data_IF_954748943629
#
_entry.id   IF_954748943629
#
_cell.length_a   1.000
_cell.length_b   1.000
_cell.length_c   1.000
_cell.angle_alpha   90.00
_cell.angle_beta   90.00
_cell.angle_gamma   90.00
#
_symmetry.space_group_name_H-M   'P 1'
#
loop_
_entity.id
_entity.type
_entity.pdbx_description
1 polymer ?
#
# COMPACT_ATOMS: atom_id res chain seq x y z
N UNK A 1 -14.86 19.57 3.29
CA UNK A 1 -14.72 18.18 3.18
C UNK A 1 -14.30 17.86 1.55
N UNK A 2 -15.61 17.36 0.96
CA UNK A 2 -15.69 17.06 -0.57
C UNK A 2 -14.60 17.53 -1.20
N UNK A 3 -14.05 19.28 -1.37
CA UNK A 3 -12.97 20.21 -1.85
C UNK A 3 -11.96 19.70 -1.54
N UNK A 4 -11.06 19.00 -0.89
CA UNK A 4 -10.03 18.81 -0.04
C UNK A 4 -9.81 18.03 -0.94
N UNK A 5 -10.78 16.58 -0.16
CA UNK A 5 -10.48 14.94 -0.83
C UNK A 5 -10.33 15.05 -2.21
N UNK A 6 -11.41 15.70 -3.29
CA UNK A 6 -11.37 16.13 -4.73
C UNK A 6 -10.10 16.40 -4.49
N UNK A 7 -8.69 17.25 -4.51
CA UNK A 7 -8.26 17.80 -4.47
C UNK A 7 -6.92 17.17 -4.22
N UNK A 8 -7.20 15.66 -3.68
CA UNK A 8 -6.10 14.89 -3.04
C UNK A 8 -5.77 13.88 -3.97
N UNK A 9 -6.85 13.53 -4.96
CA UNK A 9 -6.61 12.12 -5.53
C UNK A 9 -5.79 12.21 -6.85
N UNK A 10 -5.63 13.76 -7.62
CA UNK A 10 -4.65 13.70 -8.78
C UNK A 10 -3.33 13.70 -7.76
N UNK A 11 -2.75 14.21 -6.53
CA UNK A 11 -1.70 14.06 -5.72
C UNK A 11 -0.68 13.00 -5.20
N UNK A 12 -2.32 12.10 -5.24
CA UNK A 12 -1.93 10.75 -4.27
C UNK A 12 -1.41 9.65 -5.81
N UNK A 13 -2.27 10.19 -6.61
CA UNK A 13 -1.62 9.14 -7.58
C UNK A 13 -0.17 9.59 -8.48
N UNK A 14 0.00 11.17 -8.86
CA UNK A 14 1.25 11.70 -8.73
C UNK A 14 2.23 10.94 -7.99
N UNK A 15 2.38 11.27 -6.66
CA UNK A 15 3.34 9.85 -5.53
C UNK A 15 3.17 8.85 -5.84
N UNK A 16 2.35 8.16 -5.74
CA UNK A 16 2.36 6.62 -5.88
C UNK A 16 2.61 6.20 -7.04
N UNK A 17 2.31 6.88 -8.14
CA UNK A 17 2.72 6.24 -9.83
C UNK A 17 4.16 6.78 -9.87
N UNK A 18 4.75 7.87 -8.88
CA UNK A 18 6.50 8.27 -9.31
C UNK A 18 7.01 6.54 -8.39
N UNK A 19 5.84 6.28 -7.19
CA UNK A 19 7.33 5.04 -6.56
C UNK A 19 7.01 4.10 -6.91
N UNK A 20 5.91 3.67 -7.12
CA UNK A 20 5.17 2.08 -7.37
C UNK A 20 6.17 1.23 -8.35
N UNK A 21 6.18 0.24 -7.40
CA UNK A 21 7.17 -0.73 -7.68
C UNK A 21 6.50 -1.67 -9.20
N UNK A 22 7.39 -2.35 -10.07
CA UNK A 22 6.44 -3.31 -10.65
C UNK A 22 5.19 -4.04 -10.61
N UNK A 23 5.52 -4.53 -8.86
CA UNK A 23 4.89 -5.60 -8.10
C UNK A 23 3.75 -5.16 -7.12
N UNK A 24 3.89 -3.86 -7.43
CA UNK A 24 2.29 -2.82 -6.78
C UNK A 24 1.29 -2.72 -7.16
N UNK A 25 0.42 -2.84 -6.74
CA UNK A 25 -0.65 -2.41 -7.45
C UNK A 25 -1.12 -1.07 -6.95
N UNK A 26 -1.20 -0.23 -7.93
CA UNK A 26 -1.60 1.72 -7.75
C UNK A 26 -2.44 1.54 -7.55
N UNK A 27 -3.67 1.18 -7.96
CA UNK A 27 -5.05 1.47 -7.59
C UNK A 27 -5.54 1.06 -5.92
N UNK A 28 -4.64 -0.39 -5.41
CA UNK A 28 -5.15 -0.55 -4.04
C UNK A 28 -4.43 0.21 -3.11
N UNK A 29 -2.75 0.78 -3.47
CA UNK A 29 -2.50 1.95 -2.57
C UNK A 29 -3.05 3.16 -2.86
N UNK A 30 -3.78 3.54 -4.08
CA UNK A 30 -4.73 4.80 -3.93
C UNK A 30 -5.87 4.98 -3.07
N UNK A 31 -6.72 3.61 -3.33
CA UNK A 31 -7.68 3.75 -1.94
C UNK A 31 -7.19 3.39 -0.92
N UNK A 32 -6.20 2.68 -0.32
CA UNK A 32 -5.97 2.58 1.25
C UNK A 32 -5.64 4.60 1.61
N UNK A 33 -5.18 4.60 0.31
CA UNK A 33 -4.53 6.11 0.70
C UNK A 33 -5.90 6.92 1.45
N UNK A 34 -6.69 6.66 0.01
CA UNK A 34 -7.56 7.62 0.02
C UNK A 34 -9.24 7.82 1.39
N UNK A 35 -8.88 5.89 1.74
CA UNK A 35 -9.58 5.69 3.27
C UNK A 35 -8.56 6.27 4.11
N UNK A 36 -7.40 6.19 4.13
CA UNK A 36 -6.61 6.84 5.44
C UNK A 36 -7.12 8.24 5.58
N UNK A 37 -6.62 9.12 4.50
CA UNK A 37 -7.12 10.32 4.28
C UNK A 37 -8.57 11.36 4.64
N UNK A 38 -9.88 10.18 4.23
CA UNK A 38 -10.76 10.65 4.74
C UNK A 38 -10.99 10.29 6.52
N UNK A 39 -10.73 9.65 6.94
CA UNK A 39 -10.57 9.26 8.33
C UNK A 39 -9.77 9.88 9.25
N UNK A 40 -8.63 10.70 8.70
CA UNK A 40 -7.71 11.28 9.27
C UNK A 40 -7.88 13.11 9.07
N UNK A 41 -8.69 12.98 8.12
CA UNK A 41 -8.91 14.68 7.93
C UNK A 41 -9.69 15.31 8.90
N UNK A 42 -10.52 14.74 9.95
CA UNK A 42 -11.03 15.60 11.19
C UNK A 42 -9.71 16.08 12.09
N UNK A 43 -8.45 15.25 11.85
CA UNK A 43 -7.46 15.68 12.76
C UNK A 43 -7.09 16.88 12.53
N UNK A 44 -7.12 17.30 11.02
CA UNK A 44 -6.12 18.64 10.64
C UNK A 44 -6.33 19.54 10.66
N UNK A 45 -5.44 19.97 11.63
CA UNK A 45 -5.94 21.53 12.41
C UNK A 45 -5.40 22.52 11.38
N UNK A 46 -4.50 22.49 10.35
CA UNK A 46 -4.39 23.42 10.12
C UNK A 46 -4.21 23.18 8.52
N UNK A 47 -5.32 23.88 7.58
CA UNK A 47 -5.40 23.80 5.98
C UNK A 47 -4.24 23.96 5.01
N UNK A 48 -3.17 24.67 5.47
CA UNK A 48 -2.27 25.10 4.70
C UNK A 48 -1.16 23.95 4.77
N UNK A 49 -1.48 23.00 5.58
CA UNK A 49 -0.59 21.50 6.14
C UNK A 49 -1.14 20.56 5.26
N UNK A 50 -2.46 20.30 4.54
CA UNK A 50 -3.10 19.72 3.63
C UNK A 50 -1.87 18.64 2.60
N UNK A 51 -0.88 19.61 1.86
CA UNK A 51 -0.06 18.58 0.88
C UNK A 51 0.15 18.04 1.65
N UNK A 52 1.71 18.75 2.61
CA UNK A 52 2.30 18.33 3.10
C UNK A 52 2.12 17.33 4.04
N UNK A 53 0.65 17.31 4.37
CA UNK A 53 0.24 16.40 5.35
C UNK A 53 -0.11 14.79 4.43
N UNK A 54 -1.31 15.30 3.50
CA UNK A 54 -1.60 14.43 2.51
C UNK A 54 -0.28 13.14 1.85
N UNK A 55 1.08 13.78 1.33
CA UNK A 55 2.34 13.43 0.63
C UNK A 55 2.71 12.38 1.94
N UNK A 56 2.81 12.66 3.38
CA UNK A 56 2.90 11.84 4.54
C UNK A 56 2.13 10.66 4.44
N UNK A 57 0.92 10.64 4.38
CA UNK A 57 -0.11 9.66 4.74
C UNK A 57 -0.03 8.72 2.73
N UNK A 58 0.36 9.27 1.77
CA UNK A 58 0.98 8.59 0.80
C UNK A 58 2.28 7.53 0.94
N UNK A 59 3.23 8.48 1.41
CA UNK A 59 4.36 7.61 1.53
C UNK A 59 4.45 6.62 2.32
N UNK A 60 3.49 6.75 3.58
CA UNK A 60 3.77 5.96 4.73
C UNK A 60 2.84 4.61 3.84
N UNK A 61 1.53 4.30 3.29
CA UNK A 61 0.84 3.59 2.50
C UNK A 61 1.69 2.75 1.83
N UNK A 62 2.56 3.62 1.17
CA UNK A 62 3.67 2.77 0.02
C UNK A 62 4.40 2.27 1.20
N UNK A 63 5.25 2.56 2.01
CA UNK A 63 5.95 2.00 2.78
C UNK A 63 5.36 0.68 3.03
N UNK A 64 3.94 0.55 3.73
CA UNK A 64 2.88 -0.40 4.15
C UNK A 64 2.75 -1.41 2.98
N UNK A 65 2.65 -0.93 1.90
CA UNK A 65 2.42 -2.16 0.73
C UNK A 65 3.55 -2.54 0.51
N UNK A 66 4.83 -2.27 0.09
CA UNK A 66 5.97 -2.40 0.15
C UNK A 66 6.64 -3.46 1.18
N UNK A 67 5.78 -3.51 2.50
CA UNK A 67 6.59 -4.29 3.80
C UNK A 67 5.50 -5.41 3.58
N UNK A 68 4.40 -5.33 3.19
CA UNK A 68 3.41 -6.27 2.70
C UNK A 68 3.69 -7.47 1.66
N UNK A 69 4.32 -6.51 0.13
CA UNK A 69 4.76 -7.57 -1.07
C UNK A 69 5.38 -8.02 -0.29
N UNK A 70 6.70 -7.46 0.49
CA UNK A 70 8.06 -8.30 0.71
C UNK A 70 7.29 -9.40 1.43
N UNK A 71 6.91 -9.53 2.52
CA UNK A 71 6.17 -10.67 3.31
C UNK A 71 5.58 -11.42 2.84
N UNK A 72 4.73 -11.48 1.71
CA UNK A 72 3.96 -12.31 1.02
C UNK A 72 4.92 -12.73 0.13
N UNK A 73 5.74 -12.22 -0.88
CA UNK A 73 7.11 -13.75 -1.67
C UNK A 73 7.66 -14.22 -0.38
N UNK A 74 8.03 -13.68 0.77
CA UNK A 74 8.62 -14.83 1.42
C UNK A 74 7.77 -15.78 1.95
N UNK A 75 6.63 -15.56 2.25
CA UNK A 75 5.69 -16.77 2.50
C UNK A 75 5.14 -17.46 1.54
N UNK A 76 5.23 -17.08 0.07
CA UNK A 76 4.92 -17.86 -1.26
C UNK A 76 6.19 -18.65 -1.32
N UNK A 77 7.14 -18.24 -1.29
CA UNK A 77 8.65 -19.06 -1.42
C UNK A 77 8.44 -20.17 -0.44
N UNK A 78 8.24 -19.74 1.07
CA UNK A 78 7.79 -20.59 1.79
C UNK A 78 6.86 -22.30 1.76
N UNK A 79 5.84 -21.88 1.41
CA UNK A 79 4.83 -22.77 0.45
C UNK A 79 5.33 -23.13 -0.81
N UNK A 80 6.15 -22.51 -1.72
CA UNK A 80 6.68 -23.64 -2.80
C UNK A 80 7.48 -24.25 -2.31
N UNK A 81 8.68 -24.04 -1.19
CA UNK A 81 9.54 -24.97 -1.08
C UNK A 81 8.56 -26.60 -0.38
N UNK A 82 7.99 -26.49 0.89
CA UNK A 82 6.80 -27.09 1.57
C UNK A 82 5.68 -28.28 0.27
N UNK A 83 5.99 -27.53 -1.03
CA UNK A 83 5.25 -28.09 -1.75
C UNK A 83 5.93 -29.18 -2.75
N UNK A 84 7.13 -29.13 -2.89
CA UNK A 84 8.37 -29.80 -3.44
C UNK A 84 9.28 -30.75 -2.69
N UNK A 85 8.55 -30.74 -1.03
CA UNK A 85 9.26 -32.05 -0.65
C UNK A 85 8.49 -33.57 -1.22
N UNK A 86 9.57 -34.22 -1.06
CA UNK A 86 9.02 -35.35 -2.47
C UNK A 86 8.50 -36.40 -1.07
N UNK A 87 6.98 -36.67 -1.51
CA UNK A 87 6.27 -37.30 -0.92
C UNK A 87 7.51 -38.62 -0.50
N UNK A 88 7.15 -39.38 0.90
CA UNK A 88 7.75 -40.35 1.43
C UNK A 88 6.91 -41.62 0.90
N UNK A 89 7.42 -41.97 -0.20
CA UNK A 89 7.63 -43.17 -0.80
C UNK A 89 6.73 -44.44 0.58
N UNK A 90 5.95 -44.55 0.96
CA UNK A 90 5.09 -45.72 1.36
C UNK A 90 4.83 -46.80 0.58
N UNK A 91 5.73 -47.14 0.02
CA UNK A 91 5.66 -48.60 -0.55
C UNK A 91 6.26 -49.71 0.53
N UNK A 92 5.40 -50.25 1.23
CA UNK A 92 5.77 -51.68 1.40
C UNK A 92 6.41 -52.26 3.01
#
# INVERSE_FOLDING_TARGET
VERLTAGALPLVYNVVGRAAERDLDVDDIVQDTMVAVIRALPDLRDTAKFRSWLVAIAVRQLTDARRRARSGRLTTLEHADERHAPEPDFAT
#
